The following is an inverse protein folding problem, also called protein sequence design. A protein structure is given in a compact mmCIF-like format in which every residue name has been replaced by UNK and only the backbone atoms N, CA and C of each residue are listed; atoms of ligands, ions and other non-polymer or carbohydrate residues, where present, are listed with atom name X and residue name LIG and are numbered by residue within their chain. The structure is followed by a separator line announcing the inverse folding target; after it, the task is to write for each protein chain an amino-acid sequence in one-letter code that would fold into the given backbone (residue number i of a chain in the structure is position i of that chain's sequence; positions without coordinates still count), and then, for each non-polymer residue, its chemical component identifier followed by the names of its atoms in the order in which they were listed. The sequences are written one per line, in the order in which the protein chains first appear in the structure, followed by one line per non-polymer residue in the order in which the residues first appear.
data_IF_039349094092
#
_entry.id   IF_039349094092
#
_cell.length_a   1.000
_cell.length_b   1.000
_cell.length_c   1.000
_cell.angle_alpha   90.00
_cell.angle_beta   90.00
_cell.angle_gamma   90.00
#
_symmetry.space_group_name_H-M   'P 1'
#
loop_
_entity.id
_entity.type
_entity.pdbx_description
1 polymer ?
#
# COMPACT_ATOMS: atom_id res chain seq x y z
N UNK A 1 -2.22 1.48 4.11
CA UNK A 1 -2.28 2.02 2.93
C UNK A 1 -2.67 3.27 2.50
N UNK A 2 -2.47 4.13 2.23
CA UNK A 2 -3.23 5.15 1.48
C UNK A 2 -4.52 4.66 0.11
N UNK A 3 -5.55 5.36 0.27
CA UNK A 3 -6.74 5.15 -1.20
C UNK A 3 -7.64 6.05 -1.45
N UNK A 4 -7.76 6.56 -2.30
CA UNK A 4 -8.43 7.47 -2.57
C UNK A 4 -9.69 6.50 -3.63
N UNK A 5 -11.23 6.86 -3.75
CA UNK A 5 -12.13 6.08 -4.40
C UNK A 5 -13.18 6.92 -4.52
N UNK A 6 -14.32 6.22 -5.34
CA UNK A 6 -15.99 6.75 -5.34
C UNK A 6 -16.48 6.19 -4.26
N UNK A 7 -16.93 7.56 -3.40
CA UNK A 7 -18.33 7.27 -2.45
C UNK A 7 -19.60 7.60 -2.89
N UNK A 8 -20.57 7.04 -2.36
CA UNK A 8 -20.45 6.19 -0.96
C UNK A 8 -20.42 4.62 -1.30
N UNK A 9 -18.95 4.15 -0.74
CA UNK A 9 -18.81 3.10 -0.84
C UNK A 9 -19.61 1.63 -0.43
N UNK A 10 -20.67 1.99 1.08
CA UNK A 10 -21.58 1.09 0.79
C UNK A 10 -22.45 0.37 -0.23
N UNK A 11 -22.12 1.19 -1.39
CA UNK A 11 -23.10 1.10 -2.76
C UNK A 11 -22.79 -0.26 -3.42
N UNK A 12 -21.49 -0.48 -3.04
CA UNK A 12 -21.07 -2.12 -3.48
C UNK A 12 -20.97 -2.17 -5.44
N UNK A 13 -20.19 -0.88 -5.81
CA UNK A 13 -20.22 -0.69 -7.50
C UNK A 13 -19.02 -2.13 -7.38
N UNK A 14 -19.78 -1.91 -8.65
CA UNK A 14 -18.57 -3.02 -9.08
C UNK A 14 -17.24 -2.22 -10.65
N UNK A 15 -17.99 -0.85 -10.69
CA UNK A 15 -17.08 -0.20 -11.71
C UNK A 15 -16.46 0.90 -11.08
N UNK A 16 -17.02 1.31 -10.10
CA UNK A 16 -16.37 2.38 -9.07
C UNK A 16 -15.84 1.96 -7.58
N UNK A 17 -14.40 1.57 -7.26
CA UNK A 17 -14.35 1.36 -6.38
C UNK A 17 -13.47 2.39 -5.53
N UNK A 18 -12.24 1.58 -4.89
CA UNK A 18 -10.98 2.63 -5.12
C UNK A 18 -9.26 2.10 -5.65
N UNK A 19 -8.70 3.10 -5.42
CA UNK A 19 -7.33 2.49 -5.71
C UNK A 19 -6.38 3.02 -5.06
N UNK A 20 -5.46 2.44 -4.70
CA UNK A 20 -4.15 2.51 -3.77
C UNK A 20 -3.31 3.25 -4.55
N UNK A 21 -2.75 4.56 -3.53
CA UNK A 21 -1.69 5.43 -3.80
C UNK A 21 -0.48 4.69 -4.24
N UNK A 22 0.37 5.28 -5.15
CA UNK A 22 1.98 4.75 -5.26
C UNK A 22 3.10 5.99 -4.71
N UNK A 23 3.55 5.60 -4.34
CA UNK A 23 5.06 6.20 -4.26
C UNK A 23 6.17 5.59 -4.89
N UNK A 24 7.39 6.24 -5.22
CA UNK A 24 8.62 6.22 -5.73
C UNK A 24 9.43 4.72 -4.57
N UNK A 25 9.68 3.85 -5.40
CA UNK A 25 10.26 2.83 -4.51
C UNK A 25 12.10 3.65 -4.44
N UNK A 26 12.66 3.57 -2.85
CA UNK A 26 13.26 4.46 -1.92
C UNK A 26 14.20 2.79 -1.74
N UNK A 27 15.61 3.34 -1.68
CA UNK A 27 16.65 2.38 -1.77
C UNK A 27 16.64 0.88 -2.11
N UNK A 28 16.81 0.05 -1.53
CA UNK A 28 16.38 -1.31 -1.42
C UNK A 28 15.99 -2.18 -2.03
N UNK A 29 14.31 -1.03 -1.60
CA UNK A 29 13.08 -1.92 -2.33
C UNK A 29 13.45 -1.81 -3.41
N UNK A 30 13.71 -0.62 -4.38
CA UNK A 30 14.48 -0.62 -5.85
C UNK A 30 14.69 -1.95 -6.65
N UNK A 31 15.45 -2.42 -5.71
CA UNK A 31 15.95 -3.82 -6.24
C UNK A 31 15.20 -4.86 -6.33
N UNK A 32 13.21 -4.68 -5.86
CA UNK A 32 12.43 -5.48 -6.11
C UNK A 32 11.20 -5.05 -7.19
N UNK A 33 11.61 -3.47 -6.97
CA UNK A 33 10.38 -2.50 -8.30
C UNK A 33 10.77 -1.89 -7.82
N UNK A 34 10.17 -0.76 -8.79
CA UNK A 34 10.67 0.81 -8.92
C UNK A 34 9.11 1.40 -8.76
N UNK A 35 8.56 0.99 -7.84
CA UNK A 35 7.30 1.67 -7.01
C UNK A 35 6.46 0.78 -6.12
N UNK A 36 6.05 1.63 -4.98
CA UNK A 36 5.32 0.93 -4.16
C UNK A 36 3.91 1.65 -3.44
N UNK A 37 3.34 0.70 -2.80
CA UNK A 37 2.41 1.50 -1.94
C UNK A 37 2.71 2.53 -0.76
N UNK A 38 1.93 3.59 -1.07
CA UNK A 38 2.06 5.08 0.18
C UNK A 38 1.37 4.41 1.37
N UNK A 39 2.25 3.76 2.24
CA UNK A 39 1.95 3.78 3.75
C UNK A 39 2.28 4.81 4.51
N UNK A 40 1.30 4.75 5.17
CA UNK A 40 1.23 5.89 6.09
C UNK A 40 1.38 5.42 7.60
N UNK A 41 1.93 6.21 8.37
CA UNK A 41 2.14 5.96 10.30
C UNK A 41 0.49 6.38 10.36
N UNK A 42 0.29 5.34 11.74
CA UNK A 42 -0.94 5.17 12.84
C UNK A 42 -1.88 6.80 12.16
N UNK A 43 -1.07 7.83 12.74
CA UNK A 43 -1.55 9.26 12.80
C UNK A 43 -2.01 9.65 11.83
N UNK A 44 -1.14 9.54 10.41
CA UNK A 44 -1.48 10.01 9.57
C UNK A 44 -2.37 9.24 8.36
N UNK A 45 -2.49 8.23 9.01
CA UNK A 45 -3.86 7.58 8.60
C UNK A 45 -5.06 8.04 9.05
N UNK A 46 -5.39 8.07 10.34
CA UNK A 46 -6.18 8.71 10.90
C UNK A 46 -6.53 10.03 10.13
N UNK A 47 -6.21 11.25 10.39
CA UNK A 47 -6.03 12.43 9.37
C UNK A 47 -6.26 11.95 8.12
N UNK A 48 -5.38 11.22 7.61
CA UNK A 48 -5.92 11.22 5.94
C UNK A 48 -7.60 11.07 5.62
N UNK A 49 -8.23 10.08 6.43
CA UNK A 49 -9.29 9.82 6.91
C UNK A 49 -10.71 10.87 7.23
N UNK A 50 -10.16 12.01 7.42
CA UNK A 50 -10.72 13.06 7.57
C UNK A 50 -11.88 13.51 6.53
N UNK A 51 -12.96 14.19 6.47
CA UNK A 51 -13.98 14.30 5.56
C UNK A 51 -13.50 15.66 5.34
N UNK A 52 -13.43 16.60 6.42
CA UNK A 52 -12.76 17.87 6.36
C UNK A 52 -11.45 18.15 5.79
N UNK A 53 -10.69 17.19 5.92
CA UNK A 53 -9.02 17.09 5.04
C UNK A 53 -9.49 17.70 3.65
N UNK A 54 -8.69 18.72 3.20
CA UNK A 54 -8.81 19.38 1.62
C UNK A 54 -7.52 18.75 1.01
N UNK A 55 -7.79 18.70 -0.29
CA UNK A 55 -6.97 17.95 -1.32
C UNK A 55 -5.41 18.62 -0.80
N UNK A 56 -5.51 19.65 -0.79
CA UNK A 56 -3.80 20.83 -0.23
C UNK A 56 -3.40 19.54 1.05
N UNK A 57 -4.02 19.51 1.83
CA UNK A 57 -3.97 18.92 3.25
C UNK A 57 -3.44 17.53 3.36
N UNK A 58 -4.36 16.96 2.17
CA UNK A 58 -4.01 15.38 2.06
C UNK A 58 -2.68 15.36 0.98
N UNK A 59 -2.46 16.05 0.85
CA UNK A 59 -0.90 16.39 -0.06
C UNK A 59 0.17 16.25 1.19
N UNK A 60 0.15 17.25 2.05
CA UNK A 60 0.89 17.59 2.91
C UNK A 60 0.58 15.97 3.73
N UNK A 61 0.02 15.62 4.05
CA UNK A 61 -0.42 14.03 4.69
C UNK A 61 0.78 13.20 4.56
N UNK A 62 -0.07 13.03 2.56
CA UNK A 62 1.20 12.04 2.60
C UNK A 62 2.31 12.27 2.34
N UNK A 63 2.93 13.45 2.08
CA UNK A 63 4.25 13.90 2.49
C UNK A 63 5.04 13.36 3.70
N UNK A 64 4.60 13.97 4.44
CA UNK A 64 5.15 14.06 5.95
C UNK A 64 4.72 12.70 6.56
N UNK A 65 3.82 12.49 6.55
CA UNK A 65 3.05 10.97 7.10
C UNK A 65 3.52 9.65 6.46
N UNK A 66 4.52 9.73 5.63
CA UNK A 66 4.79 8.37 5.07
C UNK A 66 5.75 7.77 5.22
N UNK A 67 5.52 5.91 5.82
CA UNK A 67 6.79 5.57 6.06
C UNK A 67 8.21 5.65 5.28
N UNK A 68 9.10 5.72 5.93
CA UNK A 68 10.53 5.30 4.79
C UNK A 68 10.63 4.00 4.99
N UNK A 69 11.12 3.77 3.81
CA UNK A 69 11.56 2.43 3.17
C UNK A 69 12.08 1.49 3.84
N UNK A 70 13.20 2.41 4.78
CA UNK A 70 14.34 1.55 5.69
C UNK A 70 13.21 0.84 6.87
N UNK A 71 11.69 1.24 6.87
CA UNK A 71 11.00 0.30 7.79
C UNK A 71 10.54 -0.73 7.35
N UNK A 72 10.30 -1.04 5.88
CA UNK A 72 10.32 -2.18 5.63
C UNK A 72 11.36 -3.76 5.22
N UNK A 73 11.02 -4.93 5.31
CA UNK A 73 12.08 -6.40 5.27
C UNK A 73 10.75 -6.94 4.29
N UNK A 74 11.97 -7.53 3.67
CA UNK A 74 11.58 -8.11 2.15
C UNK A 74 12.54 -9.35 2.30
N UNK A 75 11.68 -10.92 1.85
CA UNK A 75 11.91 -11.78 1.45
C UNK A 75 11.44 -12.36 0.01
N UNK A 76 12.63 -13.42 -0.82
CA UNK A 76 11.69 -14.30 -1.37
C UNK A 76 10.75 -14.87 -0.98
N UNK A 77 9.49 -15.26 -1.83
CA UNK A 77 8.38 -16.37 -1.45
C UNK A 77 7.84 -17.17 -2.56
N UNK A 78 7.24 -18.11 -2.58
CA UNK A 78 7.22 -19.09 -3.49
C UNK A 78 6.86 -18.71 -4.60
N UNK A 79 6.65 -18.94 -5.51
CA UNK A 79 5.82 -18.72 -7.19
C UNK A 79 4.46 -19.09 -6.80
N UNK A 80 4.14 -19.73 -6.11
CA UNK A 80 2.67 -20.12 -6.29
C UNK A 80 1.57 -19.17 -5.63
N UNK A 81 2.30 -18.01 -4.81
CA UNK A 81 1.69 -16.60 -4.67
C UNK A 81 0.70 -15.93 -6.24
N UNK A 82 1.73 -16.14 -7.58
CA UNK A 82 1.02 -15.54 -8.32
C UNK A 82 -0.13 -16.39 -8.62
N UNK A 83 -0.91 -17.09 -8.54
CA UNK A 83 -2.29 -17.76 -8.44
C UNK A 83 -3.47 -17.62 -7.42
N UNK A 84 -4.39 -16.92 -7.79
CA UNK A 84 -5.47 -15.98 -6.85
C UNK A 84 -5.76 -17.25 -6.24
N UNK A 85 -6.18 -18.51 -6.73
CA UNK A 85 -6.69 -19.01 -6.14
C UNK A 85 -6.01 -20.38 -5.09
N UNK A 86 -4.80 -19.72 -4.51
CA UNK A 86 -4.23 -20.16 -3.16
C UNK A 86 -4.11 -18.99 -2.69
N UNK A 87 -4.73 -19.43 -1.01
CA UNK A 87 -4.69 -18.27 -0.27
C UNK A 87 -4.17 -18.67 1.15
N UNK A 88 -2.97 -19.75 1.19
CA UNK A 88 -2.71 -20.89 2.45
C UNK A 88 -1.39 -19.56 3.06
N UNK A 89 -1.15 -19.32 4.31
CA UNK A 89 -0.54 -18.97 5.06
C UNK A 89 1.06 -19.50 4.65
N UNK A 90 1.45 -20.45 3.64
CA UNK A 90 2.24 -20.82 3.31
C UNK A 90 3.27 -19.42 2.11
N UNK A 91 2.22 -19.00 1.75
CA UNK A 91 2.12 -17.61 0.44
C UNK A 91 3.32 -16.54 0.89
N UNK A 92 3.57 -16.12 2.26
CA UNK A 92 3.93 -15.21 2.78
C UNK A 92 5.22 -15.80 3.21
N UNK A 93 5.55 -17.54 3.51
CA UNK A 93 7.22 -17.53 4.15
C UNK A 93 8.07 -17.26 3.44
N UNK A 94 9.49 -17.17 4.14
CA UNK A 94 10.99 -17.38 3.31
C UNK A 94 11.07 -18.38 2.55
N UNK A 95 11.51 -18.31 1.40
CA UNK A 95 12.43 -19.31 0.66
C UNK A 95 13.30 -18.97 1.08
N UNK A 96 14.19 -20.75 0.65
CA UNK A 96 15.38 -20.20 0.50
C UNK A 96 16.16 -19.69 -1.01
N UNK A 97 17.24 -19.11 -0.91
CA UNK A 97 17.26 -18.33 -2.55
C UNK A 97 18.07 -19.39 -3.31
N UNK A 98 17.76 -19.72 -3.81
CA UNK A 98 18.64 -20.62 -4.82
C UNK A 98 19.58 -19.50 -5.77
#
# INVERSE_FOLDING_TARGET
MAAIGSVPFERGDEAEGFLIVTAAADQALVDIRDRRPLVLMPEAAREWMQQDVTGAQAIEIAGDGAVSADHFTWHPVSRAVGNVTNQGPELIEAIARL
#
